data_IF_099434586684
#
_entry.id   IF_099434586684
#
_cell.length_a   1.000
_cell.length_b   1.000
_cell.length_c   1.000
_cell.angle_alpha   90.00
_cell.angle_beta   90.00
_cell.angle_gamma   90.00
#
_symmetry.space_group_name_H-M   'P 1'
#
loop_
_entity.id
_entity.type
_entity.pdbx_description
1 polymer ?
#
# COMPACT_ATOMS: atom_id res chain seq x y z
N UNK A 1 44.41 5.68 4.72
CA UNK A 1 44.44 4.96 6.10
C UNK A 1 45.25 6.42 6.70
N UNK A 2 45.36 7.28 7.60
CA UNK A 2 45.39 7.94 8.46
C UNK A 2 46.23 7.71 9.59
N UNK A 3 47.20 8.22 10.55
CA UNK A 3 47.75 8.18 11.58
C UNK A 3 46.94 8.79 12.90
N UNK A 4 45.85 9.65 12.51
CA UNK A 4 44.85 10.14 13.16
C UNK A 4 43.75 10.47 12.78
N UNK A 5 42.57 10.29 12.86
CA UNK A 5 41.40 10.31 12.28
C UNK A 5 40.44 11.29 13.09
N UNK A 6 39.90 12.11 12.22
CA UNK A 6 38.43 13.56 13.40
C UNK A 6 37.39 12.41 12.38
N UNK A 7 37.04 11.55 11.72
CA UNK A 7 36.34 10.98 10.98
C UNK A 7 35.59 9.54 12.18
N UNK A 8 34.43 9.33 12.25
CA UNK A 8 33.36 8.53 13.32
C UNK A 8 33.94 7.19 11.70
N UNK A 9 34.01 5.96 12.36
CA UNK A 9 33.96 4.84 11.53
C UNK A 9 32.56 4.25 11.82
N UNK A 10 31.94 3.64 10.74
CA UNK A 10 30.81 2.79 10.92
C UNK A 10 30.76 1.89 11.87
N UNK A 11 29.81 2.36 12.94
CA UNK A 11 29.75 1.11 14.09
C UNK A 11 28.50 1.75 15.43
N UNK A 12 27.72 0.40 15.51
CA UNK A 12 26.55 0.34 16.63
C UNK A 12 25.74 1.10 15.96
N UNK A 13 25.98 0.57 14.41
CA UNK A 13 24.13 1.28 13.81
C UNK A 13 24.45 3.02 13.57
N UNK A 14 25.15 3.42 13.42
CA UNK A 14 25.82 4.57 13.36
C UNK A 14 26.57 4.46 11.62
N UNK A 15 26.08 5.03 10.79
CA UNK A 15 26.76 5.65 9.74
C UNK A 15 28.59 6.28 9.92
N UNK A 16 29.03 6.04 8.93
CA UNK A 16 30.57 6.21 9.09
C UNK A 16 30.29 8.02 8.13
N UNK A 17 31.45 8.92 8.91
CA UNK A 17 31.44 10.17 8.32
C UNK A 17 31.89 10.75 6.69
N UNK A 18 31.32 11.67 6.28
CA UNK A 18 31.95 12.29 4.90
C UNK A 18 32.30 13.47 4.72
N UNK A 19 33.48 13.92 4.58
CA UNK A 19 34.03 14.99 4.00
C UNK A 19 35.32 14.99 3.30
N UNK A 20 36.60 15.86 3.37
CA UNK A 20 37.55 15.80 2.96
C UNK A 20 38.76 15.81 3.51
N UNK A 21 39.86 14.84 3.10
CA UNK A 21 41.55 15.23 3.45
C UNK A 21 41.98 16.14 2.81
N UNK A 22 43.00 16.96 3.13
CA UNK A 22 43.31 17.99 2.18
C UNK A 22 44.87 17.39 2.03
N UNK A 23 46.11 17.59 1.28
CA UNK A 23 46.82 17.60 1.32
C UNK A 23 47.72 19.00 0.99
N UNK A 24 48.82 18.78 1.63
CA UNK A 24 49.50 20.41 1.03
C UNK A 24 50.06 20.05 -0.10
N UNK A 25 50.02 20.79 -1.37
CA UNK A 25 50.30 20.90 -2.18
C UNK A 25 48.99 20.89 -3.62
N UNK A 26 47.58 20.58 -2.80
CA UNK A 26 46.53 20.91 -3.58
C UNK A 26 45.75 19.57 -3.59
N UNK A 27 46.62 18.03 -3.39
CA UNK A 27 45.75 17.40 -3.29
C UNK A 27 44.23 17.56 -2.39
N UNK A 28 43.33 17.10 -2.92
CA UNK A 28 41.97 16.98 -2.36
C UNK A 28 41.60 15.16 -2.37
N UNK A 29 41.17 15.02 -1.14
CA UNK A 29 40.26 13.38 -1.82
C UNK A 29 38.65 13.95 -1.32
N UNK A 30 37.66 13.70 -1.00
CA UNK A 30 36.41 13.36 -1.07
C UNK A 30 36.36 11.86 -0.42
N UNK A 31 36.19 12.18 1.24
CA UNK A 31 35.60 10.48 2.07
C UNK A 31 34.29 10.53 1.80
N UNK A 32 33.70 9.42 1.45
CA UNK A 32 32.37 8.77 1.44
C UNK A 32 31.82 8.14 2.04
N UNK A 33 32.55 7.10 2.99
CA UNK A 33 32.98 6.41 4.04
C UNK A 33 33.98 6.10 4.55
N UNK A 34 33.61 5.42 6.34
CA UNK A 34 34.93 5.70 7.19
C UNK A 34 34.19 3.98 7.75
N UNK A 35 35.08 3.19 7.48
CA UNK A 35 34.70 1.74 8.34
C UNK A 35 36.18 1.68 9.55
N UNK A 36 36.03 0.48 10.00
CA UNK A 36 36.83 -0.02 10.93
C UNK A 36 36.66 -1.33 10.93
N UNK A 37 37.16 -2.30 9.75
CA UNK A 37 37.51 -3.75 10.03
C UNK A 37 38.24 -4.55 10.70
N UNK A 38 39.05 -4.10 11.76
CA UNK A 38 39.59 -4.61 12.68
C UNK A 38 39.94 -3.55 13.42
N UNK A 39 39.90 -3.68 15.64
CA UNK A 39 40.15 -2.96 15.93
C UNK A 39 40.97 -2.02 16.01
N UNK A 40 40.86 -0.33 15.69
CA UNK A 40 42.15 0.45 15.45
C UNK A 40 42.39 1.02 14.33
N UNK A 41 42.20 -0.12 13.03
CA UNK A 41 42.57 0.51 12.22
C UNK A 41 40.85 1.53 11.33
N UNK A 42 41.19 2.57 11.13
CA UNK A 42 40.29 3.29 10.21
C UNK A 42 40.39 3.44 8.98
N UNK A 43 39.49 2.75 7.92
CA UNK A 43 39.98 3.02 6.61
C UNK A 43 38.80 4.13 6.22
N UNK A 44 39.20 4.99 5.38
CA UNK A 44 38.53 6.03 4.69
C UNK A 44 38.18 5.60 3.35
N UNK A 45 37.39 5.27 2.92
CA UNK A 45 37.13 5.49 1.43
C UNK A 45 36.71 6.56 0.87
N UNK A 46 37.62 6.97 -0.35
CA UNK A 46 37.50 8.43 -0.73
C UNK A 46 37.77 8.23 -2.10
N UNK A 47 37.25 9.15 -2.91
CA UNK A 47 37.89 9.78 -4.47
C UNK A 47 38.79 10.85 -4.55
N UNK A 48 39.59 10.70 -5.62
CA UNK A 48 40.79 11.92 -5.80
C UNK A 48 39.92 12.92 -6.06
N UNK A 49 39.65 14.11 -6.08
CA UNK A 49 38.31 14.97 -6.90
C UNK A 49 39.34 16.13 -7.14
N UNK A 50 40.78 16.32 -6.35
CA UNK A 50 42.09 17.20 -7.10
C UNK A 50 43.32 16.90 -6.99
N UNK A 51 44.47 17.05 -7.84
CA UNK A 51 45.66 17.41 -7.29
C UNK A 51 46.35 16.02 -6.97
N UNK A 52 47.49 15.49 -6.85
CA UNK A 52 48.25 14.38 -6.54
C UNK A 52 47.93 14.10 -5.27
N UNK A 53 47.92 13.00 -4.73
CA UNK A 53 48.37 12.36 -3.13
C UNK A 53 49.12 11.20 -3.44
N UNK A 54 50.30 11.55 -2.69
CA UNK A 54 51.37 10.66 -1.96
C UNK A 54 51.63 10.19 -0.74
N UNK A 55 51.96 9.36 -0.65
CA UNK A 55 51.72 8.28 0.70
C UNK A 55 52.80 9.07 1.61
N UNK A 56 52.88 9.18 2.95
CA UNK A 56 53.80 9.63 3.58
C UNK A 56 53.37 11.36 3.59
N UNK A 57 52.52 12.00 2.89
CA UNK A 57 52.32 13.32 2.97
C UNK A 57 51.64 13.58 4.44
N UNK A 58 51.81 14.76 4.76
CA UNK A 58 51.28 15.77 5.89
C UNK A 58 49.56 15.85 5.13
N UNK A 59 48.50 15.43 6.19
CA UNK A 59 46.78 15.88 5.96
C UNK A 59 46.38 16.27 6.59
N UNK A 60 44.85 16.74 6.55
CA UNK A 60 44.28 17.50 7.15
C UNK A 60 42.57 16.78 6.83
N UNK A 61 42.28 16.70 7.68
CA UNK A 61 41.05 15.78 7.76
C UNK A 61 39.96 16.76 8.07
N UNK A 62 38.52 17.02 7.28
CA UNK A 62 37.67 18.00 7.33
C UNK A 62 36.27 17.28 7.27
N UNK A 63 35.79 17.04 8.44
CA UNK A 63 34.41 16.31 8.86
C UNK A 63 33.23 17.20 7.82
N UNK A 64 32.63 16.79 7.15
CA UNK A 64 30.85 16.87 6.97
C UNK A 64 30.05 17.16 8.33
N UNK A 65 30.98 18.23 8.90
CA UNK A 65 29.71 18.64 10.22
C UNK A 65 28.23 18.85 10.20
N UNK A 66 27.51 19.01 8.77
CA UNK A 66 26.45 18.85 8.69
C UNK A 66 25.41 17.69 8.85
N UNK A 67 26.52 16.96 8.03
CA UNK A 67 25.89 15.01 8.01
C UNK A 67 25.99 14.68 8.97
N UNK A 68 27.06 15.24 10.05
CA UNK A 68 27.62 14.42 11.14
C UNK A 68 25.96 14.60 12.39
N UNK A 69 26.51 16.41 12.47
CA UNK A 69 25.26 16.79 13.22
C UNK A 69 23.77 15.77 13.01
N UNK A 70 23.32 15.80 12.11
CA UNK A 70 22.31 15.26 11.42
C UNK A 70 22.09 13.80 11.91
N UNK A 71 23.36 13.07 11.75
CA UNK A 71 23.32 11.25 12.23
C UNK A 71 23.60 11.51 13.61
N UNK A 72 24.13 12.52 14.56
CA UNK A 72 24.28 12.30 15.75
C UNK A 72 22.65 12.79 16.46
N UNK A 73 21.89 13.77 15.91
CA UNK A 73 20.36 13.68 16.05
C UNK A 73 19.65 12.38 15.95
N UNK A 74 19.94 11.67 14.52
CA UNK A 74 19.40 10.32 14.86
C UNK A 74 19.81 9.12 15.69
N UNK A 75 21.07 9.45 16.16
CA UNK A 75 21.27 8.87 16.87
C UNK A 75 20.65 8.75 18.41
N UNK A 76 20.98 10.11 19.17
CA UNK A 76 20.08 10.25 19.95
C UNK A 76 18.19 10.15 20.06
N UNK A 77 18.05 10.34 18.67
CA UNK A 77 16.93 10.37 19.01
C UNK A 77 16.64 8.00 19.17
N UNK A 78 17.43 7.57 18.54
CA UNK A 78 17.35 5.58 18.65
C UNK A 78 17.53 5.37 20.49
N UNK A 79 18.03 6.37 21.28
CA UNK A 79 17.89 5.63 22.79
C UNK A 79 17.10 6.09 23.18
N UNK A 80 16.41 7.31 22.67
CA UNK A 80 14.94 7.74 23.44
C UNK A 80 14.06 7.04 22.92
N UNK A 81 13.89 6.47 21.57
CA UNK A 81 12.93 5.45 21.07
C UNK A 81 12.99 4.14 21.89
N UNK A 82 14.43 3.83 22.15
CA UNK A 82 14.78 2.66 22.69
C UNK A 82 13.94 2.66 24.20
N UNK A 83 14.50 3.94 24.87
CA UNK A 83 13.84 3.61 26.04
C UNK A 83 12.20 3.65 26.15
N UNK A 84 11.49 4.54 25.04
CA UNK A 84 10.19 4.73 25.36
C UNK A 84 9.80 3.35 25.03
N UNK A 85 10.64 2.74 24.11
CA UNK A 85 9.96 1.64 23.82
C UNK A 85 9.50 0.91 24.95
N UNK A 86 10.75 0.40 25.88
CA UNK A 86 11.10 -0.27 27.38
C UNK A 86 9.76 0.22 28.29
N UNK A 87 9.94 1.46 28.49
CA UNK A 87 8.62 1.84 28.89
C UNK A 87 6.78 1.51 28.57
N UNK A 88 6.67 1.32 27.60
CA UNK A 88 5.37 0.64 26.71
C UNK A 88 5.38 -0.87 26.64
N UNK A 89 6.39 -1.40 26.15
CA UNK A 89 6.48 -2.76 26.27
C UNK A 89 7.31 -3.93 26.99
N UNK A 90 8.04 -3.22 28.04
CA UNK A 90 8.31 -3.59 28.72
C UNK A 90 10.29 -3.52 28.78
N UNK A 91 11.09 -4.25 30.07
CA UNK A 91 12.24 -4.31 29.83
C UNK A 91 12.63 -5.23 28.61
N UNK A 92 11.88 -6.29 28.18
CA UNK A 92 12.48 -7.32 26.92
C UNK A 92 12.26 -6.39 26.05
N UNK A 93 11.94 -5.45 25.28
CA UNK A 93 11.86 -4.12 24.01
C UNK A 93 13.47 -3.77 23.87
N UNK A 94 14.30 -4.68 24.13
CA UNK A 94 16.04 -4.43 23.79
C UNK A 94 16.41 -4.06 22.60
N UNK A 95 16.95 -3.38 22.10
CA UNK A 95 17.48 -3.34 20.48
C UNK A 95 18.60 -4.41 20.20
N UNK A 96 18.18 -5.10 19.06
CA UNK A 96 18.31 -5.98 18.10
C UNK A 96 18.81 -5.79 16.95
N UNK A 97 18.96 -4.58 16.29
CA UNK A 97 19.57 -3.81 15.66
C UNK A 97 19.17 -2.12 15.06
N UNK A 98 20.11 -1.57 14.59
CA UNK A 98 19.88 -0.02 14.70
C UNK A 98 20.75 0.24 13.17
N UNK A 99 20.35 1.37 12.78
CA UNK A 99 20.40 2.26 11.67
C UNK A 99 20.47 4.07 12.18
N UNK A 100 21.21 5.01 12.16
CA UNK A 100 21.45 6.21 12.40
C UNK A 100 21.89 6.77 11.37
N UNK A 101 20.96 7.76 10.17
CA UNK A 101 21.50 7.95 8.61
C UNK A 101 21.17 9.65 9.10
N UNK A 102 21.39 10.12 8.11
CA UNK A 102 21.14 11.80 8.10
C UNK A 102 19.63 12.12 8.19
N UNK A 103 18.93 12.57 9.27
CA UNK A 103 17.82 12.73 9.42
C UNK A 103 16.56 11.80 9.55
N UNK A 104 17.26 10.36 9.96
CA UNK A 104 16.54 9.28 10.00
C UNK A 104 16.59 7.97 10.75
N UNK A 105 16.03 7.44 11.55
CA UNK A 105 16.62 6.23 12.32
C UNK A 105 15.70 4.89 11.64
N UNK A 106 16.30 3.94 12.11
CA UNK A 106 15.77 2.76 11.76
C UNK A 106 16.02 1.92 13.44
N UNK A 107 15.10 1.26 14.39
CA UNK A 107 15.04 0.56 15.40
C UNK A 107 14.53 -0.73 15.16
N UNK A 108 15.44 -1.65 15.23
CA UNK A 108 14.89 -3.28 15.56
C UNK A 108 14.59 -3.89 16.77
N UNK A 109 13.58 -4.17 17.47
CA UNK A 109 13.69 -5.32 18.48
C UNK A 109 12.36 -6.18 18.20
N UNK A 110 12.96 -7.30 19.86
CA UNK A 110 12.18 -8.04 20.01
C UNK A 110 10.24 -7.73 20.15
N UNK A 111 9.62 -8.64 19.28
CA UNK A 111 7.79 -8.19 19.62
C UNK A 111 7.60 -9.72 19.00
N UNK A 112 6.75 -10.49 19.47
CA UNK A 112 5.78 -11.70 19.45
C UNK A 112 4.63 -11.21 18.41
N UNK A 113 4.29 -9.81 17.56
CA UNK A 113 3.02 -9.71 16.91
C UNK A 113 3.49 -8.09 16.46
N UNK A 114 2.86 -7.56 15.56
CA UNK A 114 2.02 -6.24 15.47
C UNK A 114 2.16 -5.48 16.68
N UNK A 115 3.57 -4.46 16.55
CA UNK A 115 2.68 -3.27 18.18
C UNK A 115 1.07 -3.04 18.07
N UNK A 116 0.55 -2.90 18.86
CA UNK A 116 -0.92 -1.74 18.91
C UNK A 116 -0.44 -0.03 18.63
N UNK A 117 -1.10 0.50 16.89
CA UNK A 117 -1.07 1.63 16.32
C UNK A 117 -1.13 2.64 17.93
N UNK A 118 -1.82 2.29 18.98
CA UNK A 118 -2.04 3.28 20.15
C UNK A 118 -0.37 3.30 20.84
N UNK A 119 -0.21 2.13 21.05
CA UNK A 119 1.13 2.40 21.90
C UNK A 119 2.24 2.78 20.93
N UNK A 120 2.31 2.45 19.47
CA UNK A 120 3.21 3.24 18.82
C UNK A 120 2.90 5.07 18.72
N UNK A 121 2.23 5.55 18.72
CA UNK A 121 1.89 7.13 18.86
C UNK A 121 2.08 7.28 20.44
N UNK A 122 1.75 6.48 21.63
CA UNK A 122 2.00 6.87 22.65
C UNK A 122 3.62 6.83 23.06
N UNK A 123 4.36 5.87 22.61
CA UNK A 123 6.02 6.29 22.24
C UNK A 123 7.21 7.40 21.45
N UNK A 124 5.90 7.69 20.29
CA UNK A 124 6.15 9.03 19.58
C UNK A 124 5.91 9.98 20.51
N UNK A 125 4.54 10.14 20.86
CA UNK A 125 3.97 11.15 21.82
C UNK A 125 5.64 11.62 23.24
N UNK A 126 5.56 10.21 23.89
CA UNK A 126 6.86 9.84 24.73
C UNK A 126 8.31 10.96 24.22
N UNK A 127 9.05 10.23 23.45
CA UNK A 127 9.82 10.67 22.55
C UNK A 127 9.98 11.95 22.48
N UNK A 128 8.89 12.96 22.04
CA UNK A 128 8.19 14.26 21.81
C UNK A 128 8.62 15.15 22.76
N UNK A 129 7.71 14.56 23.82
CA UNK A 129 7.62 15.09 25.45
C UNK A 129 9.25 15.37 25.75
N UNK A 130 10.21 14.04 25.98
CA UNK A 130 11.63 14.58 26.35
C UNK A 130 12.47 15.42 25.38
N UNK A 131 12.48 15.23 24.42
CA UNK A 131 13.04 16.38 23.46
C UNK A 131 12.59 17.90 23.22
N UNK A 132 11.06 18.10 23.82
CA UNK A 132 10.76 19.42 24.43
C UNK A 132 11.30 19.64 25.72
N UNK A 133 11.38 18.87 26.52
CA UNK A 133 12.02 19.35 27.97
C UNK A 133 13.38 19.43 28.00
N UNK A 134 14.30 19.32 26.77
CA UNK A 134 15.64 19.88 26.71
C UNK A 134 16.80 19.18 27.26
N UNK A 135 16.32 18.10 27.60
CA UNK A 135 17.45 17.64 28.49
C UNK A 135 19.02 17.39 27.83
N UNK A 136 19.87 17.39 29.31
CA UNK A 136 20.95 17.63 28.86
C UNK A 136 21.36 15.96 27.92
N UNK A 137 22.52 15.93 27.12
CA UNK A 137 23.43 14.90 26.67
C UNK A 137 24.84 14.81 27.00
N UNK A 138 24.79 13.79 28.40
CA UNK A 138 26.24 13.76 28.72
C UNK A 138 26.94 12.48 28.25
N UNK A 139 27.87 12.31 27.98
CA UNK A 139 29.31 11.45 27.69
C UNK A 139 29.98 11.45 29.24
N UNK A 140 30.09 9.81 29.77
CA UNK A 140 30.87 9.98 30.71
C UNK A 140 31.69 8.54 30.76
N UNK A 141 33.09 8.28 31.01
CA UNK A 141 33.19 7.00 30.66
C UNK A 141 33.43 6.58 32.17
N UNK A 142 33.47 5.28 32.38
CA UNK A 142 33.64 4.72 33.62
C UNK A 142 33.93 3.16 33.37
N UNK A 143 34.10 2.84 34.47
CA UNK A 143 34.18 1.46 34.76
C UNK A 143 32.57 0.49 34.25
N UNK A 144 32.92 -0.84 33.40
CA UNK A 144 31.44 -1.52 33.25
C UNK A 144 30.70 -1.60 34.75
N UNK A 145 31.03 -2.01 35.75
CA UNK A 145 30.84 -2.07 36.67
C UNK A 145 29.94 -1.08 37.69
N UNK A 146 30.50 0.33 37.61
CA UNK A 146 29.84 1.22 37.89
C UNK A 146 28.80 1.42 36.91
N UNK A 147 28.77 1.60 35.59
CA UNK A 147 28.20 1.76 34.11
C UNK A 147 26.61 0.74 34.95
N UNK A 148 26.77 -0.31 35.42
CA UNK A 148 25.85 -1.68 35.52
C UNK A 148 24.78 -0.63 36.80
N UNK A 149 25.79 -0.52 37.95
CA UNK A 149 25.61 0.22 39.46
C UNK A 149 24.39 1.08 38.99
N UNK A 150 25.31 2.13 37.78
CA UNK A 150 24.84 3.34 37.55
C UNK A 150 23.54 3.70 36.89
N UNK A 151 22.62 1.93 36.65
CA UNK A 151 21.55 1.79 35.85
C UNK A 151 21.91 2.14 34.25
N UNK A 152 22.76 1.77 33.70
CA UNK A 152 23.01 1.99 32.14
C UNK A 152 22.81 0.44 31.76
N UNK A 153 22.32 0.54 30.36
CA UNK A 153 21.90 -0.19 29.63
C UNK A 153 23.27 -0.61 28.80
N UNK A 154 23.27 -2.15 28.51
CA UNK A 154 24.71 -2.71 28.03
C UNK A 154 23.30 -3.33 26.54
N UNK A 155 24.05 -3.17 25.00
CA UNK A 155 23.02 -3.48 24.15
C UNK A 155 24.07 -5.38 24.25
N UNK A 156 23.07 -6.05 24.02
CA UNK A 156 22.68 -7.74 23.70
C UNK A 156 23.95 -8.09 22.53
N UNK A 157 24.53 -8.87 22.94
CA UNK A 157 26.00 -9.25 22.20
C UNK A 157 26.88 -8.67 21.94
N UNK A 158 26.98 -7.52 22.22
CA UNK A 158 28.37 -6.35 22.26
C UNK A 158 29.59 -6.62 23.30
N UNK A 159 30.75 -6.93 22.85
CA UNK A 159 31.95 -7.18 23.92
C UNK A 159 32.17 -6.08 24.38
N UNK A 160 31.92 -5.65 25.76
CA UNK A 160 32.90 -4.41 26.24
C UNK A 160 34.11 -4.86 27.19
N UNK A 161 34.69 -3.33 26.65
CA UNK A 161 36.19 -3.40 27.44
C UNK A 161 35.98 -3.43 29.26
N UNK A 162 37.05 -2.71 29.88
CA UNK A 162 37.08 -2.78 31.43
C UNK A 162 36.30 -1.33 31.69
N UNK A 163 36.45 -0.21 30.27
CA UNK A 163 35.72 1.16 30.92
C UNK A 163 35.17 1.05 29.60
N UNK A 164 33.35 1.49 29.82
CA UNK A 164 32.80 1.92 28.68
C UNK A 164 32.49 3.30 28.68
N UNK A 165 32.39 4.23 27.76
CA UNK A 165 31.53 5.02 27.58
C UNK A 165 29.72 5.27 27.91
N UNK A 166 29.26 5.70 28.67
CA UNK A 166 27.68 6.23 28.58
C UNK A 166 27.17 7.10 28.71
N UNK A 167 26.34 7.41 27.65
CA UNK A 167 25.62 8.31 27.35
C UNK A 167 24.13 8.22 28.38
N UNK A 168 24.23 9.61 28.84
CA UNK A 168 22.47 10.04 29.92
C UNK A 168 22.22 11.39 28.96
N UNK A 169 20.58 10.90 28.85
CA UNK A 169 20.01 12.46 28.62
C UNK A 169 19.24 12.22 29.94
N UNK A 170 19.42 13.41 30.79
CA UNK A 170 19.28 13.59 31.88
C UNK A 170 19.28 12.52 32.63
N UNK A 171 18.40 12.29 33.53
CA UNK A 171 18.22 11.24 34.64
C UNK A 171 17.38 9.66 33.95
N UNK A 172 16.81 10.52 32.58
CA UNK A 172 15.76 9.23 31.89
C UNK A 172 15.98 7.86 31.31
N UNK A 173 17.52 8.38 30.17
CA UNK A 173 18.24 7.45 29.73
C UNK A 173 19.65 7.33 29.88
N UNK A 174 19.93 5.98 29.99
CA UNK A 174 21.41 5.77 30.48
C UNK A 174 21.79 4.54 29.31
N UNK A 175 22.77 4.51 28.47
CA UNK A 175 23.66 3.53 27.74
C UNK A 175 24.76 3.57 27.22
N UNK A 176 24.96 2.64 26.60
CA UNK A 176 26.49 2.24 26.69
C UNK A 176 26.18 2.36 24.67
N UNK A 177 27.22 3.35 24.59
CA UNK A 177 27.49 3.97 23.55
C UNK A 177 28.67 4.60 23.11
N UNK A 178 29.26 4.19 21.62
CA UNK A 178 30.21 4.77 21.53
C UNK A 178 30.08 6.20 20.67
N UNK A 179 29.24 6.22 20.09
CA UNK A 179 28.66 6.96 19.04
C UNK A 179 28.99 8.86 19.52
N UNK A 180 28.19 9.52 18.33
CA UNK A 180 27.86 10.72 18.11
C UNK A 180 26.74 11.21 18.24
N UNK A 181 26.69 12.37 19.43
CA UNK A 181 25.30 12.58 20.10
C UNK A 181 25.01 13.84 19.75
N UNK A 182 23.78 14.53 19.67
CA UNK A 182 23.20 15.86 20.32
C UNK A 182 23.45 16.10 21.76
N UNK A 183 24.19 17.65 22.14
CA UNK A 183 24.46 17.89 23.18
C UNK A 183 23.03 17.90 24.10
N UNK A 184 21.99 18.45 23.73
CA UNK A 184 20.86 18.61 24.27
C UNK A 184 19.33 17.64 23.64
N UNK A 185 18.42 16.95 24.00
CA UNK A 185 17.38 16.13 23.27
C UNK A 185 16.79 17.58 22.41
N UNK A 186 16.31 18.75 23.07
CA UNK A 186 15.70 19.09 22.28
C UNK A 186 16.85 20.02 20.44
N UNK A 187 17.64 19.53 20.68
CA UNK A 187 18.65 19.54 19.48
C UNK A 187 18.53 18.67 18.50
N UNK A 188 17.73 18.13 18.80
CA UNK A 188 16.93 16.82 17.84
C UNK A 188 16.21 17.46 16.95
N UNK A 189 15.20 18.11 17.44
CA UNK A 189 14.03 18.19 16.75
C UNK A 189 12.81 17.20 16.90
N UNK A 190 11.70 17.24 16.34
CA UNK A 190 11.02 16.52 16.28
C UNK A 190 10.88 14.60 15.77
N UNK A 191 10.53 14.18 16.42
CA UNK A 191 10.52 12.47 15.97
C UNK A 191 9.27 11.96 15.40
N UNK A 192 9.19 11.63 14.05
CA UNK A 192 7.92 11.14 14.01
C UNK A 192 8.29 9.39 13.11
N UNK A 193 7.38 8.67 13.24
CA UNK A 193 7.10 7.36 13.00
C UNK A 193 7.03 7.39 11.23
N UNK A 194 7.28 6.90 10.79
CA UNK A 194 7.06 6.07 9.09
C UNK A 194 6.33 4.87 8.73
N UNK A 195 7.04 4.18 9.55
CA UNK A 195 6.15 2.59 10.06
C UNK A 195 6.71 1.81 10.79
N UNK A 196 6.07 0.71 11.05
CA UNK A 196 6.57 -0.43 11.76
C UNK A 196 6.08 -1.86 10.83
N UNK A 197 6.92 -2.62 10.81
CA UNK A 197 6.69 -3.82 10.29
C UNK A 197 7.34 -5.24 10.96
N UNK A 198 7.15 -6.64 10.15
CA UNK A 198 8.16 -7.18 10.46
C UNK A 198 9.37 -7.56 9.88
N UNK A 199 10.52 -8.00 10.01
CA UNK A 199 11.79 -8.38 9.67
C UNK A 199 12.39 -9.49 9.75
N UNK A 200 11.88 -10.04 10.35
CA UNK A 200 11.81 -11.53 10.60
C UNK A 200 11.29 -12.25 11.77
N UNK A 201 10.96 -13.77 12.37
CA UNK A 201 10.22 -14.32 12.99
C UNK A 201 10.84 -13.75 14.38
N UNK A 202 10.15 -12.99 15.20
CA UNK A 202 10.05 -12.63 16.64
C UNK A 202 10.31 -11.26 16.21
N UNK A 203 11.09 -10.45 15.25
CA UNK A 203 11.35 -9.60 15.34
C UNK A 203 10.70 -7.95 14.78
N UNK A 204 10.60 -7.02 15.15
CA UNK A 204 10.10 -6.03 14.48
C UNK A 204 10.95 -4.84 14.61
N UNK A 205 10.52 -3.60 13.42
CA UNK A 205 11.02 -2.92 12.96
C UNK A 205 10.47 -1.46 12.61
N UNK A 206 10.59 -0.45 13.60
CA UNK A 206 10.01 0.94 13.67
C UNK A 206 11.30 1.52 12.78
N UNK A 207 10.94 2.32 11.97
CA UNK A 207 11.57 3.54 10.79
C UNK A 207 11.33 4.70 11.36
N UNK A 208 11.44 5.88 11.49
CA UNK A 208 11.38 7.27 11.69
C UNK A 208 12.19 8.47 11.18
N UNK A 209 11.76 9.85 11.24
CA UNK A 209 12.58 10.49 10.64
C UNK A 209 12.80 11.61 12.10
N UNK A 210 14.04 12.32 11.85
CA UNK A 210 14.10 13.38 12.69
C UNK A 210 14.62 14.65 12.50
N UNK A 211 14.26 15.88 12.67
CA UNK A 211 14.29 16.75 13.27
C UNK A 211 13.58 17.82 11.80
N UNK A 212 14.64 18.35 10.82
CA UNK A 212 13.93 18.90 9.69
C UNK A 212 12.79 17.56 8.49
N UNK A 213 13.51 16.70 8.57
CA UNK A 213 13.22 15.90 7.82
C UNK A 213 11.94 15.17 8.21
N UNK A 214 11.54 15.42 9.55
CA UNK A 214 10.37 14.82 10.23
C UNK A 214 9.31 16.19 10.24
N UNK A 215 9.71 17.20 10.30
CA UNK A 215 9.01 18.28 9.88
C UNK A 215 8.42 18.50 8.58
N UNK A 216 9.33 18.53 7.25
CA UNK A 216 9.24 18.57 6.08
C UNK A 216 8.15 16.76 5.85
N UNK A 217 8.24 15.99 6.27
CA UNK A 217 7.16 14.92 6.50
C UNK A 217 5.84 15.29 6.63
N UNK A 218 5.50 15.97 8.04
CA UNK A 218 4.47 16.67 8.65
C UNK A 218 3.84 17.92 7.51
N UNK A 219 4.75 18.68 7.42
CA UNK A 219 4.31 19.82 6.28
C UNK A 219 3.60 19.15 5.26
N UNK A 220 4.11 18.14 4.36
CA UNK A 220 3.63 17.44 3.46
C UNK A 220 2.41 16.83 3.58
N UNK A 221 2.08 15.84 4.76
CA UNK A 221 0.96 15.64 4.96
C UNK A 221 -0.07 16.92 5.37
N UNK A 222 -0.03 17.74 6.16
CA UNK A 222 -1.09 19.32 6.37
C UNK A 222 -0.75 19.68 4.89
N UNK A 223 0.17 19.97 4.29
CA UNK A 223 -0.64 20.11 2.52
C UNK A 223 -2.01 19.75 1.58
N UNK A 224 -1.58 17.72 1.89
CA UNK A 224 -2.30 16.79 1.65
C UNK A 224 -3.83 17.19 2.47
N UNK A 225 -3.66 17.40 3.45
CA UNK A 225 -5.18 17.52 4.26
C UNK A 225 -5.78 18.76 3.93
N UNK A 226 -4.90 20.06 3.22
CA UNK A 226 -5.71 21.49 2.95
C UNK A 226 -5.86 21.07 1.78
N UNK A 227 -5.39 20.04 0.74
CA UNK A 227 -5.88 19.81 -0.83
C UNK A 227 -7.56 19.07 -0.61
N UNK A 228 -7.55 18.13 -0.39
CA UNK A 228 -8.73 17.35 0.40
C UNK A 228 -10.04 18.23 0.97
N UNK A 229 -9.46 18.94 1.75
CA UNK A 229 -10.84 19.69 3.02
C UNK A 229 -11.31 20.89 1.70
N UNK A 230 -10.64 21.41 0.89
CA UNK A 230 -10.55 22.68 -0.09
C UNK A 230 -11.08 21.91 -1.13
N UNK A 231 -11.18 20.47 -2.00
CA UNK A 231 -11.64 19.65 -2.96
C UNK A 231 -13.39 19.11 -2.16
N UNK A 232 -13.39 19.00 -0.74
CA UNK A 232 -14.46 18.27 -0.49
C UNK A 232 -15.37 19.47 0.21
N UNK A 233 -14.99 20.72 0.41
CA UNK A 233 -15.20 21.71 0.99
C UNK A 233 -16.05 21.58 2.54
N UNK A 234 -14.61 20.87 3.43
CA UNK A 234 -14.91 20.26 4.89
C UNK A 234 -13.97 21.16 5.64
N UNK A 235 -14.15 21.37 7.14
CA UNK A 235 -12.90 21.48 7.68
C UNK A 235 -12.07 20.07 8.08
N UNK A 236 -11.04 20.15 8.48
CA UNK A 236 -9.98 19.59 8.69
C UNK A 236 -10.66 17.75 9.81
N UNK A 237 -11.39 18.22 10.84
CA UNK A 237 -11.71 17.56 11.35
C UNK A 237 -12.93 16.84 10.89
N UNK A 238 -14.25 17.23 10.34
CA UNK A 238 -14.71 16.73 9.48
C UNK A 238 -14.17 16.02 7.91
N UNK A 239 -13.27 16.28 7.72
CA UNK A 239 -13.10 15.38 6.77
C UNK A 239 -13.47 13.98 6.57
N UNK A 240 -13.24 13.36 7.44
CA UNK A 240 -13.79 11.80 7.44
C UNK A 240 -14.90 11.32 7.21
N UNK A 241 -15.74 11.71 8.03
CA UNK A 241 -17.23 11.79 7.73
C UNK A 241 -18.09 12.57 7.15
N UNK A 242 -17.17 13.56 5.87
CA UNK A 242 -17.75 14.26 4.36
C UNK A 242 -17.07 13.26 3.92
N UNK A 243 -16.36 12.73 3.64
CA UNK A 243 -15.55 11.31 2.64
C UNK A 243 -16.92 10.34 2.63
N UNK A 244 -17.05 9.65 3.82
CA UNK A 244 -18.06 8.81 3.91
C UNK A 244 -19.41 8.96 3.40
N UNK A 245 -19.64 10.44 3.66
CA UNK A 245 -20.97 10.74 3.21
C UNK A 245 -21.35 11.10 1.69
N UNK A 246 -20.06 11.35 1.58
CA UNK A 246 -20.19 11.43 -0.09
C UNK A 246 -19.87 9.87 -0.82
N UNK A 247 -19.49 8.99 -0.48
CA UNK A 247 -19.14 7.84 -0.83
C UNK A 247 -20.95 6.62 -0.64
N UNK A 248 -21.83 7.30 0.27
CA UNK A 248 -22.98 6.98 0.56
C UNK A 248 -23.58 7.20 -0.66
N UNK A 249 -23.49 8.65 -0.69
CA UNK A 249 -24.41 9.60 -2.08
C UNK A 249 -23.98 8.81 -3.59
N UNK A 250 -22.98 8.72 -3.28
CA UNK A 250 -22.57 7.99 -4.39
C UNK A 250 -23.05 6.27 -5.01
N UNK A 251 -23.09 5.66 -3.58
CA UNK A 251 -23.59 4.49 -3.98
C UNK A 251 -25.00 4.42 -4.59
N UNK A 252 -25.89 5.15 -4.05
CA UNK A 252 -27.14 5.91 -3.63
C UNK A 252 -27.57 6.34 -5.16
N UNK A 253 -26.71 6.87 -5.86
CA UNK A 253 -27.05 7.82 -7.27
C UNK A 253 -26.21 6.65 -8.14
N UNK A 254 -25.60 5.36 -8.12
CA UNK A 254 -25.78 4.41 -8.75
C UNK A 254 -26.76 3.31 -8.53
N UNK A 255 -27.26 3.54 -7.64
CA UNK A 255 -28.21 2.58 -7.66
C UNK A 255 -29.49 2.93 -8.17
N UNK A 256 -29.59 4.66 -8.23
CA UNK A 256 -30.69 4.95 -8.79
C UNK A 256 -30.76 5.46 -10.03
N UNK A 257 -29.61 5.27 -11.11
CA UNK A 257 -29.21 5.50 -12.08
C UNK A 257 -29.67 3.88 -13.02
N UNK A 258 -29.25 2.91 -11.94
CA UNK A 258 -29.73 1.68 -12.21
C UNK A 258 -31.03 1.39 -12.53
N UNK A 259 -31.59 1.57 -11.20
CA UNK A 259 -33.17 1.68 -11.07
C UNK A 259 -34.06 1.92 -12.51
N UNK A 260 -33.12 3.69 -12.70
CA UNK A 260 -34.18 4.22 -13.77
C UNK A 260 -33.75 4.00 -14.99
N UNK A 261 -32.32 3.29 -15.40
CA UNK A 261 -32.37 2.08 -16.54
C UNK A 261 -33.45 1.50 -16.86
N UNK A 262 -33.11 -0.02 -15.80
CA UNK A 262 -34.37 -0.66 -15.30
C UNK A 262 -35.90 -0.44 -16.10
N UNK A 263 -36.34 0.69 -15.40
CA UNK A 263 -37.54 0.82 -15.62
C UNK A 263 -37.83 1.67 -16.98
N UNK A 264 -36.78 2.30 -17.37
CA UNK A 264 -37.10 2.53 -18.93
C UNK A 264 -37.39 1.42 -19.86
N UNK A 265 -36.52 0.40 -19.17
CA UNK A 265 -36.44 -0.52 -20.51
C UNK A 265 -37.37 -1.62 -20.15
N UNK A 266 -38.39 -1.50 -19.38
CA UNK A 266 -39.70 -2.05 -18.83
C UNK A 266 -40.81 -1.69 -19.69
N UNK A 267 -40.70 -0.42 -19.36
CA UNK A 267 -41.93 0.77 -19.84
C UNK A 267 -41.83 0.47 -21.51
N UNK A 268 -40.99 -0.32 -22.10
CA UNK A 268 -40.71 0.07 -23.77
C UNK A 268 -40.23 -1.66 -24.31
N UNK A 269 -40.91 -2.44 -23.78
CA UNK A 269 -40.17 -4.02 -23.85
C UNK A 269 -40.80 -4.33 -25.34
N UNK A 270 -41.50 -4.18 -25.72
CA UNK A 270 -42.27 -4.50 -27.13
C UNK A 270 -40.87 -3.50 -28.09
N UNK A 271 -40.62 -2.45 -27.70
CA UNK A 271 -39.72 -1.38 -29.04
C UNK A 271 -38.51 -1.96 -28.88
N UNK A 272 -37.97 -2.75 -27.90
CA UNK A 272 -36.63 -3.23 -27.50
C UNK A 272 -36.33 -4.58 -28.13
N UNK A 273 -37.62 -5.52 -28.20
CA UNK A 273 -37.91 -6.70 -28.42
C UNK A 273 -38.00 -6.97 -30.07
N UNK A 274 -38.76 -5.71 -30.54
CA UNK A 274 -38.99 -5.85 -31.63
C UNK A 274 -40.21 -7.10 -32.49
N UNK A 275 -40.41 -7.26 -33.51
CA UNK A 275 -41.08 -7.88 -34.16
C UNK A 275 -40.86 -9.26 -34.03
N UNK A 276 -41.41 -10.20 -33.74
CA UNK A 276 -41.39 -12.02 -33.58
C UNK A 276 -41.48 -12.47 -35.16
N UNK A 277 -40.74 -13.61 -35.37
CA UNK A 277 -41.02 -14.43 -36.34
C UNK A 277 -41.32 -15.58 -36.46
N UNK A 278 -42.64 -15.71 -37.33
CA UNK A 278 -43.19 -17.31 -37.10
C UNK A 278 -42.83 -18.46 -38.30
N UNK A 279 -42.82 -19.50 -37.21
CA UNK A 279 -41.91 -20.63 -37.63
C UNK A 279 -43.50 -21.83 -36.70
N UNK A 280 -44.03 -22.59 -38.23
CA UNK A 280 -45.45 -23.45 -37.64
C UNK A 280 -46.01 -23.01 -36.52
N UNK A 281 -45.98 -23.48 -35.49
CA UNK A 281 -46.56 -23.62 -34.32
C UNK A 281 -45.83 -22.70 -33.46
N UNK A 282 -44.59 -22.03 -33.46
CA UNK A 282 -43.68 -21.47 -33.00
C UNK A 282 -43.90 -20.04 -33.66
N UNK A 283 -43.50 -18.95 -32.67
CA UNK A 283 -43.07 -17.25 -32.70
C UNK A 283 -41.79 -17.38 -32.08
N UNK A 284 -40.92 -17.11 -32.84
CA UNK A 284 -39.24 -16.65 -32.38
C UNK A 284 -38.90 -14.79 -32.11
N UNK A 285 -38.27 -14.89 -31.17
CA UNK A 285 -37.95 -13.31 -31.12
C UNK A 285 -35.90 -13.36 -30.69
N UNK A 286 -35.58 -12.96 -31.38
CA UNK A 286 -33.85 -12.53 -31.34
C UNK A 286 -33.66 -11.44 -31.29
N UNK A 287 -33.13 -10.97 -30.39
CA UNK A 287 -32.88 -9.17 -30.20
C UNK A 287 -32.04 -9.11 -29.30
N UNK A 288 -31.33 -7.93 -29.86
CA UNK A 288 -30.33 -7.07 -29.20
C UNK A 288 -31.04 -6.05 -28.05
N UNK A 289 -30.48 -6.25 -27.22
CA UNK A 289 -30.71 -5.25 -25.60
C UNK A 289 -29.87 -4.07 -26.41
N UNK A 290 -29.81 -3.04 -25.39
CA UNK A 290 -28.79 -1.83 -25.01
C UNK A 290 -27.71 -2.10 -24.53
N UNK A 291 -26.83 -2.20 -24.93
CA UNK A 291 -25.67 -2.44 -24.68
C UNK A 291 -25.34 -1.89 -22.96
N UNK A 292 -24.17 -2.78 -22.26
CA UNK A 292 -23.88 -1.90 -20.82
C UNK A 292 -25.08 -2.39 -19.71
N UNK A 293 -26.15 -3.33 -20.16
CA UNK A 293 -27.51 -4.17 -19.47
C UNK A 293 -26.82 -5.11 -18.55
N UNK A 294 -27.33 -5.47 -17.35
CA UNK A 294 -26.68 -6.16 -16.32
C UNK A 294 -27.35 -7.91 -17.33
N UNK A 295 -26.86 -8.63 -16.43
CA UNK A 295 -27.86 -10.23 -17.53
C UNK A 295 -28.58 -10.39 -16.52
N UNK A 296 -29.48 -9.89 -14.98
CA UNK A 296 -30.36 -9.70 -14.33
C UNK A 296 -31.53 -8.51 -15.36
N UNK A 297 -30.82 -7.80 -15.88
CA UNK A 297 -32.03 -6.47 -16.37
C UNK A 297 -32.18 -7.46 -18.00
N UNK A 298 -31.11 -8.02 -18.38
CA UNK A 298 -31.39 -8.47 -19.92
C UNK A 298 -32.57 -9.97 -19.39
N UNK A 299 -32.81 -10.40 -18.31
CA UNK A 299 -33.17 -11.52 -17.63
C UNK A 299 -34.79 -11.11 -17.48
N UNK A 300 -34.80 -10.10 -16.89
CA UNK A 300 -36.16 -9.43 -16.27
C UNK A 300 -36.77 -8.57 -17.88
N UNK A 301 -36.21 -8.31 -18.67
CA UNK A 301 -36.72 -7.93 -19.71
C UNK A 301 -37.18 -9.30 -20.49
N UNK A 302 -36.44 -10.44 -21.07
CA UNK A 302 -36.84 -11.45 -22.15
C UNK A 302 -38.09 -11.94 -21.01
N UNK A 303 -38.28 -11.84 -19.58
CA UNK A 303 -39.42 -12.76 -18.88
C UNK A 303 -40.66 -11.96 -18.94
N UNK A 304 -40.71 -10.94 -19.31
CA UNK A 304 -41.81 -9.85 -19.56
C UNK A 304 -42.13 -9.56 -20.84
N UNK A 305 -40.89 -10.03 -22.11
CA UNK A 305 -41.37 -9.96 -23.39
C UNK A 305 -42.15 -11.47 -23.29
N UNK A 306 -41.44 -12.27 -23.19
CA UNK A 306 -42.54 -13.47 -22.92
C UNK A 306 -43.81 -13.62 -22.14
N UNK A 307 -43.95 -12.73 -21.26
CA UNK A 307 -45.17 -12.64 -20.59
C UNK A 307 -46.64 -11.97 -21.49
N UNK A 308 -45.81 -10.80 -22.20
CA UNK A 308 -46.65 -10.15 -23.34
C UNK A 308 -46.96 -10.58 -24.62
N UNK A 309 -46.46 -12.01 -24.70
CA UNK A 309 -46.54 -12.60 -26.00
C UNK A 309 -47.94 -13.63 -26.04
N UNK A 310 -48.35 -13.48 -27.37
CA UNK A 310 -49.52 -14.42 -27.07
C UNK A 310 -49.43 -16.11 -26.59
N UNK A 311 -50.38 -16.27 -26.30
CA UNK A 311 -50.17 -17.74 -25.35
C UNK A 311 -50.60 -18.88 -25.77
N UNK A 312 -51.11 -18.63 -27.16
CA UNK A 312 -51.62 -19.78 -27.95
C UNK A 312 -50.32 -20.31 -28.93
N UNK A 313 -49.02 -19.62 -29.14
CA UNK A 313 -48.43 -20.19 -29.73
C UNK A 313 -46.96 -20.45 -29.00
N UNK A 314 -46.13 -21.40 -29.20
CA UNK A 314 -44.90 -21.80 -28.29
C UNK A 314 -44.41 -20.65 -29.15
N UNK A 315 -43.97 -19.94 -27.84
CA UNK A 315 -42.81 -18.46 -27.72
C UNK A 315 -41.42 -19.23 -27.43
N UNK A 316 -40.31 -18.57 -28.03
CA UNK A 316 -39.35 -18.41 -27.65
C UNK A 316 -38.81 -17.22 -28.38
N UNK A 317 -37.90 -16.85 -27.03
CA UNK A 317 -37.16 -15.45 -27.46
C UNK A 317 -35.44 -15.70 -27.23
N UNK A 318 -34.70 -14.81 -27.62
CA UNK A 318 -33.04 -15.35 -27.00
C UNK A 318 -32.86 -13.64 -27.12
N UNK A 319 -32.45 -12.88 -25.99
CA UNK A 319 -31.93 -11.41 -26.18
C UNK A 319 -30.16 -11.20 -25.38
N UNK A 320 -29.46 -10.52 -26.10
CA UNK A 320 -28.22 -10.07 -25.95
C UNK A 320 -27.80 -8.51 -25.63
N UNK A 321 -27.01 -8.75 -25.04
CA UNK A 321 -26.34 -7.37 -24.39
C UNK A 321 -24.79 -7.64 -24.57
N UNK A 322 -24.21 -6.27 -24.56
CA UNK A 322 -22.83 -6.44 -24.97
C UNK A 322 -22.08 -5.15 -23.61
N UNK A 323 -21.95 -5.81 -22.99
CA UNK A 323 -20.72 -5.15 -21.35
C UNK A 323 -19.56 -5.46 -21.44
N UNK A 324 -18.56 -4.33 -21.70
CA UNK A 324 -17.47 -4.57 -21.04
C UNK A 324 -16.23 -5.63 -22.41
N UNK A 325 -17.00 -5.47 -23.74
CA UNK A 325 -16.52 -6.78 -24.60
C UNK A 325 -16.51 -7.89 -24.66
N UNK A 326 -18.09 -8.14 -23.60
CA UNK A 326 -18.60 -9.56 -23.42
C UNK A 326 -19.74 -9.25 -24.19
N UNK A 327 -20.34 -10.71 -24.40
CA UNK A 327 -21.81 -11.00 -25.07
C UNK A 327 -22.33 -11.45 -23.91
N UNK A 328 -23.63 -11.20 -23.21
CA UNK A 328 -24.46 -11.72 -22.23
C UNK A 328 -25.63 -12.52 -23.04
N UNK A 329 -26.25 -13.05 -22.42
CA UNK A 329 -27.48 -14.18 -23.51
C UNK A 329 -28.29 -14.61 -22.51
N UNK A 330 -29.53 -14.22 -22.66
CA UNK A 330 -30.58 -14.84 -22.03
C UNK A 330 -31.16 -15.31 -22.80
N UNK A 331 -32.22 -16.94 -22.74
CA UNK A 331 -33.13 -17.13 -23.53
C UNK A 331 -34.29 -17.94 -22.77
N UNK A 332 -35.68 -17.52 -23.37
CA UNK A 332 -37.08 -17.80 -22.09
C UNK A 332 -37.79 -18.30 -23.45
N UNK A 333 -38.47 -19.42 -23.01
CA UNK A 333 -39.57 -19.95 -23.48
C UNK A 333 -40.62 -20.22 -22.76
N UNK A 334 -41.95 -20.21 -23.56
CA UNK A 334 -43.67 -20.12 -22.86
C UNK A 334 -43.78 -21.77 -21.99
N UNK A 335 -44.29 -22.09 -21.55
CA UNK A 335 -44.91 -23.53 -21.65
C UNK A 335 -45.85 -24.29 -22.65
N UNK A 336 -46.55 -23.35 -23.48
CA UNK A 336 -46.06 -24.29 -25.06
C UNK A 336 -45.54 -24.61 -25.57
N UNK A 337 -44.51 -23.95 -25.81
CA UNK A 337 -43.15 -23.91 -26.93
C UNK A 337 -42.44 -25.58 -25.89
N UNK A 338 -42.60 -25.69 -24.61
CA UNK A 338 -42.44 -26.90 -23.93
C UNK A 338 -42.76 -28.08 -23.91
N UNK A 339 -44.68 -27.92 -24.15
CA UNK A 339 -45.10 -28.88 -24.64
C UNK A 339 -44.39 -29.32 -26.13
N UNK A 340 -44.56 -28.47 -26.96
CA UNK A 340 -43.84 -28.38 -28.23
C UNK A 340 -42.34 -29.13 -28.96
N UNK A 341 -41.92 -29.27 -27.34
CA UNK A 341 -40.48 -29.90 -27.06
C UNK A 341 -39.13 -29.11 -27.40
N UNK A 342 -39.58 -27.42 -27.48
CA UNK A 342 -38.56 -26.88 -27.27
C UNK A 342 -37.85 -25.94 -26.04
N UNK A 343 -37.07 -26.31 -25.36
CA UNK A 343 -36.45 -26.12 -24.24
C UNK A 343 -35.78 -24.24 -24.35
N UNK A 344 -35.27 -23.15 -23.07
CA UNK A 344 -35.02 -22.49 -22.85
C UNK A 344 -33.19 -22.62 -23.42
N UNK A 345 -33.51 -23.95 -22.85
CA UNK A 345 -31.48 -24.24 -23.21
C UNK A 345 -31.11 -24.46 -24.29
N UNK A 346 -31.92 -25.61 -25.04
CA UNK A 346 -31.60 -25.37 -26.16
C UNK A 346 -31.24 -24.14 -27.31
N UNK A 347 -32.26 -23.65 -27.20
CA UNK A 347 -31.85 -21.84 -27.77
C UNK A 347 -30.54 -21.35 -27.19
N UNK A 348 -30.60 -21.54 -26.01
CA UNK A 348 -29.07 -20.84 -25.56
C UNK A 348 -28.11 -21.64 -26.13
N UNK A 349 -27.71 -23.20 -25.95
CA UNK A 349 -26.85 -24.10 -26.66
C UNK A 349 -26.82 -23.67 -28.13
N UNK A 350 -27.78 -23.83 -28.99
CA UNK A 350 -27.68 -23.18 -30.63
C UNK A 350 -26.87 -21.84 -30.48
N UNK A 351 -27.15 -20.85 -29.45
CA UNK A 351 -26.44 -20.02 -29.90
C UNK A 351 -24.96 -19.58 -29.49
N UNK A 352 -24.49 -20.10 -28.15
CA UNK A 352 -23.33 -19.88 -27.61
C UNK A 352 -21.70 -20.45 -28.64
N UNK A 353 -21.96 -21.21 -29.15
CA UNK A 353 -20.88 -21.95 -30.41
C UNK A 353 -20.34 -19.88 -31.04
N UNK A 354 -21.00 -19.72 -31.45
CA UNK A 354 -21.28 -18.46 -32.41
C UNK A 354 -20.08 -17.96 -31.65
N UNK A 355 -20.59 -16.88 -30.39
CA UNK A 355 -20.05 -16.21 -29.27
C UNK A 355 -18.88 -16.69 -28.91
N UNK A 356 -18.58 -17.80 -28.65
CA UNK A 356 -18.02 -18.52 -28.22
C UNK A 356 -17.62 -18.33 -26.74
N UNK A 357 -18.59 -18.70 -26.42
CA UNK A 357 -19.46 -18.91 -25.08
C UNK A 357 -19.56 -20.34 -24.62
N UNK A 358 -20.79 -19.92 -22.73
CA UNK A 358 -20.23 -20.98 -22.32
C UNK A 358 -22.20 -20.24 -21.45
N UNK A 359 -22.63 -21.04 -21.04
CA UNK A 359 -23.88 -21.33 -20.21
C UNK A 359 -25.00 -22.59 -20.23
N UNK A 360 -26.06 -22.52 -19.16
CA UNK A 360 -27.03 -23.42 -19.21
C UNK A 360 -27.85 -22.74 -18.43
N UNK A 361 -28.98 -23.15 -18.01
CA UNK A 361 -30.11 -23.42 -17.26
C UNK A 361 -31.22 -23.85 -17.19
N UNK A 362 -32.48 -23.99 -16.38
CA UNK A 362 -33.43 -24.40 -16.63
C UNK A 362 -34.28 -24.45 -18.12
N UNK A 363 -35.44 -25.74 -18.37
CA UNK A 363 -35.82 -25.89 -19.04
C UNK A 363 -36.95 -24.17 -19.91
N UNK A 364 -37.41 -23.65 -19.19
CA UNK A 364 -38.22 -22.17 -19.33
C UNK A 364 -37.54 -21.47 -19.27
N UNK A 365 -36.35 -21.19 -18.61
CA UNK A 365 -35.66 -20.11 -18.52
C UNK A 365 -33.81 -20.43 -18.76
N UNK A 366 -32.83 -20.31 -19.64
CA UNK A 366 -31.93 -20.23 -19.67
C UNK A 366 -30.82 -18.84 -19.89
N UNK A 367 -29.31 -19.01 -19.23
CA UNK A 367 -28.59 -17.43 -19.35
C UNK A 367 -26.68 -18.20 -19.73
N UNK A 368 -26.33 -17.58 -20.63
CA UNK A 368 -25.05 -18.16 -20.50
C UNK A 368 -24.27 -16.85 -21.28
N UNK A 369 -22.68 -16.70 -21.92
CA UNK A 369 -22.19 -15.42 -22.29
C UNK A 369 -20.82 -15.98 -23.02
N UNK A 370 -20.26 -15.07 -23.62
CA UNK A 370 -18.98 -15.65 -24.83
C UNK A 370 -18.26 -13.94 -24.52
N UNK A 371 -17.50 -14.50 -25.55
CA UNK A 371 -16.12 -13.24 -25.96
C UNK A 371 -16.08 -12.48 -27.41
N UNK A 372 -16.61 -13.38 -28.14
CA UNK A 372 -16.65 -13.12 -29.45
C UNK A 372 -18.22 -12.43 -30.10
N UNK A 373 -17.95 -10.93 -29.66
CA UNK A 373 -18.89 -9.61 -29.51
C UNK A 373 -19.62 -9.77 -31.53
N UNK A 374 -18.48 -10.16 -32.47
CA UNK A 374 -18.59 -10.50 -33.89
C UNK A 374 -20.02 -11.57 -34.20
N UNK A 375 -19.72 -12.53 -33.43
CA UNK A 375 -20.32 -13.41 -33.60
C UNK A 375 -22.31 -13.40 -33.58
N UNK A 376 -22.41 -12.36 -32.63
CA UNK A 376 -23.90 -11.98 -31.79
C UNK A 376 -24.79 -12.29 -33.44
N UNK A 377 -24.76 -11.99 -34.43
CA UNK A 377 -25.57 -12.43 -35.67
C UNK A 377 -26.00 -13.71 -36.05
N UNK A 378 -24.45 -14.24 -36.13
CA UNK A 378 -24.60 -15.28 -36.47
C UNK A 378 -25.38 -17.06 -35.41
N UNK A 379 -25.22 -15.95 -33.86
CA UNK A 379 -26.12 -16.97 -32.88
C UNK A 379 -27.39 -16.65 -32.87
N UNK A 380 -27.83 -15.40 -33.43
CA UNK A 380 -29.21 -15.17 -33.55
C UNK A 380 -29.44 -15.87 -34.77
N UNK A 381 -29.22 -16.36 -35.91
CA UNK A 381 -29.33 -16.70 -37.02
C UNK A 381 -29.25 -18.28 -36.71
N UNK A 382 -28.30 -19.13 -36.08
CA UNK A 382 -28.73 -20.57 -35.67
C UNK A 382 -30.09 -20.69 -34.57
N UNK A 383 -30.05 -19.78 -33.78
CA UNK A 383 -31.39 -20.08 -32.69
C UNK A 383 -32.76 -20.15 -34.01
N UNK A 384 -32.79 -19.36 -35.00
CA UNK A 384 -33.67 -19.26 -35.84
C UNK A 384 -33.70 -20.87 -36.68
N UNK A 385 -32.62 -20.66 -37.02
CA UNK A 385 -32.94 -22.39 -37.95
C UNK A 385 -33.34 -23.77 -37.22
N UNK A 386 -32.65 -23.50 -35.66
CA UNK A 386 -33.12 -24.33 -34.48
C UNK A 386 -34.02 -24.87 -34.97
N UNK A 387 -35.24 -23.62 -34.26
CA UNK A 387 -36.86 -23.38 -34.87
C UNK A 387 -37.27 -23.66 -35.82
N UNK A 388 -36.89 -23.31 -36.85
CA UNK A 388 -37.21 -23.67 -38.33
C UNK A 388 -37.33 -25.10 -38.56
N UNK A 389 -36.09 -25.77 -37.95
CA UNK A 389 -36.44 -26.91 -37.78
C UNK A 389 -37.06 -28.11 -36.98
N UNK A 390 -37.45 -27.46 -36.18
CA UNK A 390 -38.01 -28.17 -34.83
C UNK A 390 -39.60 -27.88 -35.37
N UNK A 391 -39.78 -26.34 -36.16
CA UNK A 391 -41.73 -26.76 -36.74
C UNK A 391 -41.95 -27.62 -38.26
N UNK A 392 -40.58 -28.57 -38.90
CA UNK A 392 -40.87 -29.09 -39.68
C UNK A 392 -40.92 -28.21 -41.12
N UNK A 393 -39.98 -27.14 -41.26
CA UNK A 393 -39.83 -26.07 -42.31
C UNK A 393 -38.42 -26.46 -42.92
N UNK A 394 -37.85 -27.16 -42.75
CA UNK A 394 -36.34 -27.59 -43.16
C UNK A 394 -36.09 -28.43 -44.69
#
# INVERSE_FOLDING_TARGET
MLNRTPFYAEAGGQLGDHGRIRVPGGGVLEVYDVQTPVPGLFIHRATVADGEITVGAEARGEVDIERRRAISRAHTATHLVHRAFREFLGETATQMGSENAPGRLRFDFPSQGAVNPQVLRDVEARVNDVLSADLEVMAQVMTLDEARSFGAMALFGEKYGAEVRVISVGDWAHELCGGTHAQRSGQVGVVTFLSEGSIGAGVRRVEALVGVDAYRHLAREHLIVDQLTALVKARPDELPERVEGLLVRLKEAEREIQRVRSATLTSNVEGVIGEGNDFGDYRVWTYRAPDGLSANDLRDLATQGRASARPDRGVAMIGASIADGRVSLVSVVNPRALELGLTANDLLQAALPAVDGRGGGKADIAQGGGTNVGGLDAAFEAVRDLVRSRAGEG
#
